data_IF_192566705751
#
_entry.id   IF_192566705751
#
_cell.length_a   1.000
_cell.length_b   1.000
_cell.length_c   1.000
_cell.angle_alpha   90.00
_cell.angle_beta   90.00
_cell.angle_gamma   90.00
#
_symmetry.space_group_name_H-M   'P 1'
#
loop_
_entity.id
_entity.type
_entity.pdbx_description
1 polymer ?
#
# COMPACT_ATOMS: atom_id res chain seq x y z
N UNK A 1 -21.42 21.67 -9.09
CA UNK A 1 -20.82 21.11 -7.99
C UNK A 1 -21.22 20.22 -7.06
N UNK A 2 -22.53 19.45 -6.93
CA UNK A 2 -22.50 18.41 -6.30
C UNK A 2 -22.00 17.28 -7.42
N UNK A 3 -22.06 17.09 -8.98
CA UNK A 3 -21.29 16.10 -9.71
C UNK A 3 -19.78 16.21 -9.96
N UNK A 4 -18.93 16.53 -9.44
CA UNK A 4 -17.94 17.55 -8.86
C UNK A 4 -17.33 16.51 -7.55
N UNK A 5 -18.46 16.97 -6.71
CA UNK A 5 -18.54 15.84 -6.06
C UNK A 5 -18.48 14.89 -5.85
N UNK A 6 -19.35 14.10 -6.69
CA UNK A 6 -19.76 12.96 -6.58
C UNK A 6 -18.42 12.10 -6.92
N UNK A 7 -18.09 12.60 -7.99
CA UNK A 7 -16.80 12.10 -9.26
C UNK A 7 -15.20 12.21 -7.95
N UNK A 8 -15.01 12.83 -7.90
CA UNK A 8 -14.06 13.12 -6.64
C UNK A 8 -14.06 12.30 -5.15
N UNK A 9 -15.78 12.28 -5.02
CA UNK A 9 -16.17 11.11 -3.76
C UNK A 9 -15.88 9.37 -4.49
N UNK A 10 -16.35 9.04 -5.86
CA UNK A 10 -16.50 8.22 -6.37
C UNK A 10 -14.94 7.48 -6.87
N UNK A 11 -14.24 8.59 -6.94
CA UNK A 11 -12.56 8.51 -6.91
C UNK A 11 -11.69 7.99 -6.04
N UNK A 12 -12.08 8.69 -4.94
CA UNK A 12 -11.46 8.33 -4.09
C UNK A 12 -12.00 7.26 -3.21
N UNK A 13 -13.30 6.92 -3.17
CA UNK A 13 -13.30 5.38 -3.16
C UNK A 13 -12.76 4.45 -3.86
N UNK A 14 -13.05 4.40 -5.01
CA UNK A 14 -11.96 3.50 -5.81
C UNK A 14 -10.71 3.67 -6.37
N UNK A 15 -10.04 4.54 -5.41
CA UNK A 15 -8.50 4.48 -5.08
C UNK A 15 -8.70 3.82 -4.08
N UNK A 16 -9.06 4.11 -2.78
CA UNK A 16 -9.05 3.41 -1.37
C UNK A 16 -9.82 0.98 -1.52
N UNK A 17 -10.50 1.18 -2.24
CA UNK A 17 -10.94 -0.16 -2.38
C UNK A 17 -9.75 -0.69 -3.54
N UNK A 18 -9.34 -0.09 -4.58
CA UNK A 18 -8.20 -0.49 -5.67
C UNK A 18 -7.01 -0.90 -4.34
N UNK A 19 -6.75 0.21 -3.51
CA UNK A 19 -5.35 -0.14 -2.49
C UNK A 19 -5.79 -1.39 -1.53
N UNK A 20 -6.75 -1.33 -1.04
CA UNK A 20 -6.90 -2.34 0.18
C UNK A 20 -6.89 -4.03 -0.93
N UNK A 21 -7.63 -4.05 -1.83
CA UNK A 21 -8.13 -5.14 -2.64
C UNK A 21 -6.56 -5.94 -3.32
N UNK A 22 -5.63 -5.20 -3.51
CA UNK A 22 -4.02 -5.46 -4.01
C UNK A 22 -3.41 -5.42 -2.88
N UNK A 23 -3.54 -4.63 -1.71
CA UNK A 23 -2.77 -5.34 0.01
C UNK A 23 -3.07 -6.44 0.22
N UNK A 24 -3.80 -6.98 0.00
CA UNK A 24 -4.17 -8.71 0.38
C UNK A 24 -3.65 -9.60 -0.15
N UNK A 25 -3.49 -9.22 -1.59
CA UNK A 25 -3.10 -9.58 -2.91
C UNK A 25 -1.23 -10.12 -3.23
N UNK A 26 -0.59 -8.59 -2.99
CA UNK A 26 0.68 -8.70 -3.24
C UNK A 26 1.20 -8.44 -1.72
N UNK A 27 0.48 -8.44 -0.78
CA UNK A 27 1.48 -9.35 0.33
C UNK A 27 1.75 -10.62 0.37
N UNK A 28 0.72 -11.77 -0.66
CA UNK A 28 1.71 -12.64 -0.89
C UNK A 28 2.52 -13.31 -2.28
N UNK A 29 2.65 -11.85 -2.65
CA UNK A 29 3.34 -12.02 -3.79
C UNK A 29 4.45 -11.39 -3.80
N UNK A 30 5.10 -10.31 -2.95
CA UNK A 30 5.73 -9.74 -3.08
C UNK A 30 6.21 -8.46 -3.92
N UNK A 31 4.35 -7.99 -4.18
CA UNK A 31 3.89 -6.96 -5.40
C UNK A 31 3.69 -5.83 -4.39
N UNK A 32 3.43 -4.68 -5.09
CA UNK A 32 2.77 -3.64 -5.12
C UNK A 32 1.17 -3.89 -5.16
N UNK A 33 0.85 -3.54 -3.58
CA UNK A 33 -0.77 -3.43 -3.77
C UNK A 33 -0.94 -2.47 -5.22
N UNK A 34 -0.75 -1.14 -5.23
CA UNK A 34 -1.76 0.09 -5.75
C UNK A 34 -1.52 -0.57 -7.19
N UNK A 35 -0.56 -0.54 -7.58
CA UNK A 35 0.04 -0.49 -9.48
C UNK A 35 -0.10 -1.95 -9.67
N UNK A 36 0.46 -2.83 -8.63
CA UNK A 36 0.95 -4.55 -8.94
C UNK A 36 1.95 -4.38 -10.01
N UNK A 37 2.85 -3.64 -9.71
CA UNK A 37 4.37 -3.59 -9.48
C UNK A 37 5.07 -4.65 -8.84
N UNK A 38 6.52 -5.36 -9.22
CA UNK A 38 6.64 -6.11 -8.52
C UNK A 38 8.31 -5.43 -7.52
N UNK A 39 7.12 -5.71 -6.32
CA UNK A 39 8.35 -5.04 -5.11
C UNK A 39 9.48 -6.28 -4.26
N UNK A 40 9.66 -7.36 -5.18
CA UNK A 40 11.15 -8.38 -4.60
C UNK A 40 12.07 -7.52 -4.78
N UNK A 41 12.91 -7.07 -3.40
CA UNK A 41 13.94 -6.37 -3.12
C UNK A 41 13.64 -5.07 -3.19
N UNK A 42 12.31 -4.33 -3.03
CA UNK A 42 12.76 -2.76 -2.99
C UNK A 42 12.36 -2.61 -1.45
N UNK A 43 13.54 -1.78 -0.93
CA UNK A 43 14.04 -1.70 0.88
C UNK A 43 13.61 -0.02 0.70
N UNK A 44 12.89 1.33 -0.09
CA UNK A 44 12.89 2.26 0.26
C UNK A 44 11.60 2.41 0.54
N UNK A 45 10.97 1.45 1.68
CA UNK A 45 9.18 1.43 2.03
C UNK A 45 8.39 2.42 1.26
N UNK A 46 8.47 2.76 0.04
CA UNK A 46 7.58 3.19 -1.01
C UNK A 46 7.69 2.47 -2.29
N UNK A 47 6.37 2.72 -3.51
CA UNK A 47 6.66 2.29 -4.43
C UNK A 47 6.71 3.47 -5.02
N UNK A 48 7.96 2.82 -6.50
CA UNK A 48 8.41 3.70 -7.39
C UNK A 48 7.29 3.98 -8.47
N UNK A 49 6.25 3.58 -8.57
CA UNK A 49 5.44 3.52 -10.04
C UNK A 49 4.48 4.12 -9.34
N UNK A 50 3.71 4.17 -8.07
CA UNK A 50 2.48 4.96 -7.79
C UNK A 50 2.85 5.60 -6.67
N UNK A 51 4.09 5.42 -5.62
CA UNK A 51 4.28 6.34 -4.50
C UNK A 51 3.52 5.37 -3.29
N UNK A 52 2.94 4.52 -3.34
CA UNK A 52 2.48 3.78 -1.93
C UNK A 52 3.51 3.52 -1.24
N UNK A 53 2.87 3.79 0.24
CA UNK A 53 3.90 3.42 1.70
C UNK A 53 3.48 1.89 1.44
N UNK A 54 5.10 1.06 1.89
CA UNK A 54 4.96 -0.63 1.56
C UNK A 54 5.18 -0.64 2.89
N UNK A 55 4.30 -1.41 4.04
CA UNK A 55 4.40 -1.21 5.08
C UNK A 55 5.24 -3.07 5.30
N UNK A 56 6.69 -2.62 5.14
CA UNK A 56 7.86 -3.73 5.65
C UNK A 56 7.17 -4.07 6.86
N UNK A 57 7.49 -5.63 7.10
CA UNK A 57 6.91 -6.21 8.54
C UNK A 57 8.55 -5.99 8.96
N UNK A 58 8.69 -4.83 10.11
CA UNK A 58 9.51 -4.50 10.81
C UNK A 58 10.34 -6.10 11.47
N UNK A 59 10.89 -6.90 11.25
CA UNK A 59 11.27 -8.02 11.47
C UNK A 59 12.41 -7.76 12.53
N UNK A 60 12.34 -7.09 13.65
CA UNK A 60 13.15 -6.57 14.66
C UNK A 60 13.43 -5.54 15.67
N UNK A 61 11.92 -5.14 16.48
CA UNK A 61 11.36 -4.69 17.34
C UNK A 61 11.67 -5.74 18.53
N UNK A 62 13.22 -6.02 18.58
CA UNK A 62 13.25 -6.40 19.95
C UNK A 62 12.38 -5.41 20.93
N UNK A 63 11.84 -5.88 21.37
CA UNK A 63 11.31 -5.83 22.81
C UNK A 63 12.75 -6.25 24.09
N UNK A 64 13.59 -5.79 23.76
CA UNK A 64 14.90 -5.91 24.62
C UNK A 64 14.51 -4.14 25.26
N UNK A 65 13.39 -4.75 26.11
CA UNK A 65 13.67 -4.18 27.78
C UNK A 65 14.15 -5.17 28.97
N UNK A 66 15.11 -5.68 28.90
CA UNK A 66 15.72 -7.04 30.05
C UNK A 66 15.54 -6.05 31.30
N UNK A 67 15.52 -6.64 32.39
CA UNK A 67 14.75 -7.61 33.63
C UNK A 67 15.00 -6.05 34.66
#
# INVERSE_FOLDING_TARGET
MIVLIALAGAWTVYEFVKVRRTTARAARLGKCTQCGYDLTGNLSGLCPECGTEIVTPTNGQSAGLRP
#
